data_IF_012129714355
#
_entry.id   IF_012129714355
#
_cell.length_a   1.000
_cell.length_b   1.000
_cell.length_c   1.000
_cell.angle_alpha   90.00
_cell.angle_beta   90.00
_cell.angle_gamma   90.00
#
_symmetry.space_group_name_H-M   'P 1'
#
loop_
_entity.id
_entity.type
_entity.pdbx_description
1 polymer ?
#
# COMPACT_ATOMS: atom_id res chain seq x y z
N UNK A 1 -9.91 13.37 20.47
CA UNK A 1 -9.31 13.91 19.33
C UNK A 1 -8.08 14.07 20.44
N UNK A 2 -7.36 14.40 19.73
CA UNK A 2 -5.88 15.06 20.39
C UNK A 2 -4.87 16.48 19.29
N UNK A 3 -4.06 16.80 20.17
CA UNK A 3 -3.32 17.94 19.21
C UNK A 3 -1.89 17.66 18.92
N UNK A 4 -1.65 17.92 17.58
CA UNK A 4 -0.10 17.99 17.34
C UNK A 4 0.23 19.27 16.96
N UNK A 5 0.47 20.13 17.77
CA UNK A 5 0.72 21.45 17.12
C UNK A 5 -0.21 22.21 17.09
N UNK A 6 -0.70 22.91 16.00
CA UNK A 6 -1.99 23.66 16.05
C UNK A 6 -3.39 22.57 15.52
N UNK A 7 -2.59 21.70 14.65
CA UNK A 7 -3.81 21.32 14.22
C UNK A 7 -4.70 20.17 15.06
N UNK A 8 -5.94 19.95 15.10
CA UNK A 8 -6.90 19.07 15.98
C UNK A 8 -6.34 17.70 15.29
N UNK A 9 -6.75 16.55 15.65
CA UNK A 9 -6.80 15.30 15.19
C UNK A 9 -7.04 14.53 15.70
N UNK A 10 -7.90 13.50 14.78
CA UNK A 10 -9.28 12.08 15.16
C UNK A 10 -8.51 10.89 14.14
N UNK A 11 -8.32 10.08 15.04
CA UNK A 11 -7.96 8.44 14.60
C UNK A 11 -9.33 7.87 14.76
N UNK A 12 -10.01 7.23 13.40
CA UNK A 12 -10.46 6.29 13.53
C UNK A 12 -10.17 5.20 13.29
N UNK A 13 -11.03 4.07 14.23
CA UNK A 13 -10.38 2.73 13.81
C UNK A 13 -11.49 1.51 13.47
N UNK A 14 -12.83 2.53 13.36
CA UNK A 14 -13.99 1.63 13.06
C UNK A 14 -14.42 1.38 11.74
N UNK A 15 -14.14 -0.15 11.30
CA UNK A 15 -14.09 -0.25 9.83
C UNK A 15 -15.42 0.57 9.11
N UNK A 16 -16.77 0.87 9.62
CA UNK A 16 -17.65 1.14 8.56
C UNK A 16 -17.64 2.59 8.68
N UNK A 17 -16.60 3.38 9.69
CA UNK A 17 -16.78 4.88 9.83
C UNK A 17 -15.75 5.06 8.71
N UNK A 18 -14.65 4.14 8.91
CA UNK A 18 -13.19 4.49 7.69
C UNK A 18 -13.86 4.38 6.46
N UNK A 19 -15.16 3.49 6.39
CA UNK A 19 -15.16 3.19 4.95
C UNK A 19 -16.60 4.34 4.57
N UNK A 20 -16.91 5.08 5.60
CA UNK A 20 -17.72 6.23 5.51
C UNK A 20 -17.13 7.52 5.06
N UNK A 21 -15.92 7.83 5.67
CA UNK A 21 -14.67 8.53 5.38
C UNK A 21 -14.07 8.52 3.76
N UNK A 22 -13.78 7.32 3.25
CA UNK A 22 -13.56 6.87 2.31
C UNK A 22 -14.45 6.94 1.08
N UNK A 23 -15.54 6.68 1.35
CA UNK A 23 -16.73 6.81 0.03
C UNK A 23 -17.12 8.19 -0.02
N UNK A 24 -16.90 9.10 0.85
CA UNK A 24 -17.30 10.36 0.19
C UNK A 24 -16.91 10.89 -0.39
N UNK A 25 -17.99 11.58 -1.43
CA UNK A 25 -18.16 11.89 -3.00
C UNK A 25 -18.38 13.17 -2.64
N UNK A 26 -18.66 13.96 -1.27
CA UNK A 26 -19.46 15.48 -1.26
C UNK A 26 -18.12 16.52 -0.80
N UNK A 27 -16.53 16.09 -1.18
CA UNK A 27 -15.64 16.78 -1.23
C UNK A 27 -15.62 17.56 0.47
N UNK A 28 -15.83 16.35 1.68
CA UNK A 28 -16.24 17.09 2.93
C UNK A 28 -14.79 16.83 3.37
N UNK A 29 -13.86 15.51 3.07
CA UNK A 29 -12.46 15.10 2.90
C UNK A 29 -11.81 15.53 2.25
N UNK A 30 -10.15 16.43 2.03
CA UNK A 30 -9.13 16.05 1.10
C UNK A 30 -8.06 15.91 1.75
N UNK A 31 -7.22 15.41 0.75
CA UNK A 31 -5.06 15.18 1.61
C UNK A 31 -5.26 16.49 2.22
N UNK A 32 -4.37 16.52 3.52
CA UNK A 32 -4.16 17.24 4.68
C UNK A 32 -2.84 18.08 3.70
N UNK A 33 -2.67 19.26 3.80
CA UNK A 33 -1.73 19.95 3.65
C UNK A 33 -0.28 18.99 4.02
N UNK A 34 0.47 18.89 2.61
CA UNK A 34 1.70 18.15 2.91
C UNK A 34 2.71 18.77 3.77
N UNK A 35 3.45 18.19 4.57
CA UNK A 35 4.53 18.80 4.87
C UNK A 35 5.53 19.16 3.93
N UNK A 36 6.27 20.79 4.19
CA UNK A 36 7.12 20.77 2.91
C UNK A 36 8.45 19.84 2.57
N UNK A 37 8.52 19.57 3.75
CA UNK A 37 9.97 18.57 3.48
C UNK A 37 9.71 17.38 2.77
N UNK A 38 8.05 16.97 2.79
CA UNK A 38 7.58 15.66 2.28
C UNK A 38 7.41 16.16 0.95
N UNK A 39 7.18 17.03 0.55
CA UNK A 39 7.23 17.40 -0.53
C UNK A 39 8.39 17.85 -1.17
N UNK A 40 9.59 18.50 -0.48
CA UNK A 40 10.96 18.31 -1.53
C UNK A 40 11.73 16.80 -1.60
N UNK A 41 11.22 15.97 -0.52
CA UNK A 41 11.48 14.38 -0.61
C UNK A 41 11.12 13.84 -1.38
N UNK A 42 9.74 14.12 -1.88
CA UNK A 42 8.94 13.24 -2.91
C UNK A 42 8.79 13.96 -4.46
N UNK A 43 9.47 14.99 -4.19
CA UNK A 43 10.24 15.98 -5.68
C UNK A 43 11.83 15.67 -6.33
N UNK A 44 12.26 15.25 -5.24
CA UNK A 44 13.47 14.86 -5.22
C UNK A 44 14.55 16.43 -5.29
N UNK A 45 15.60 16.03 -5.06
CA UNK A 45 16.65 17.37 -5.36
C UNK A 45 16.88 18.36 -6.31
N UNK A 46 15.60 18.55 -7.22
CA UNK A 46 15.99 19.35 -8.31
C UNK A 46 15.47 20.77 -7.84
N UNK A 47 15.90 21.74 -7.07
CA UNK A 47 16.18 22.92 -7.23
C UNK A 47 16.87 23.37 -8.16
N UNK A 48 16.24 24.01 -9.32
CA UNK A 48 16.51 25.40 -9.81
C UNK A 48 15.14 26.63 -10.64
N UNK A 49 15.42 27.59 -9.78
CA UNK A 49 14.27 28.79 -10.45
C UNK A 49 12.71 28.22 -10.76
N UNK A 50 11.93 28.50 -11.09
CA UNK A 50 11.11 29.90 -11.47
C UNK A 50 10.08 30.45 -10.69
N UNK A 51 10.35 31.61 -9.99
CA UNK A 51 9.77 32.66 -9.51
C UNK A 51 8.79 33.64 -11.10
N UNK A 52 7.59 33.50 -10.36
CA UNK A 52 6.49 34.29 -10.82
C UNK A 52 6.58 33.99 -12.52
N UNK A 53 4.81 33.63 -12.62
CA UNK A 53 3.95 35.41 -13.05
C UNK A 53 2.38 34.17 -12.78
N UNK A 54 1.63 35.12 -12.73
CA UNK A 54 0.35 35.09 -12.52
C UNK A 54 -0.28 35.77 -14.20
N UNK A 55 -0.25 34.85 -15.32
CA UNK A 55 -0.72 35.05 -16.74
C UNK A 55 -2.22 34.80 -16.71
N UNK A 56 -3.01 35.04 -16.49
CA UNK A 56 -4.62 34.74 -17.26
C UNK A 56 -4.46 34.05 -18.70
N UNK A 57 -4.78 32.83 -19.26
CA UNK A 57 -4.66 32.38 -20.12
C UNK A 57 -6.57 32.18 -20.10
N UNK A 58 -6.84 32.19 -21.55
CA UNK A 58 -8.11 31.71 -21.38
C UNK A 58 -8.99 30.54 -22.02
N UNK A 59 -10.27 30.68 -21.40
CA UNK A 59 -10.92 29.27 -22.07
C UNK A 59 -10.39 28.91 -23.26
N UNK A 60 -10.50 27.70 -23.46
CA UNK A 60 -10.03 27.57 -24.54
C UNK A 60 -9.10 26.10 -24.88
N UNK A 61 -8.85 25.53 -24.33
CA UNK A 61 -8.42 23.67 -24.31
C UNK A 61 -8.78 22.57 -23.22
N UNK A 62 -9.17 22.07 -23.05
CA UNK A 62 -9.15 20.78 -21.62
C UNK A 62 -8.39 20.02 -22.00
N UNK A 63 -6.99 19.78 -22.34
CA UNK A 63 -5.87 19.05 -22.13
C UNK A 63 -4.86 19.81 -20.79
N UNK A 64 -4.21 18.78 -20.50
CA UNK A 64 -3.21 19.04 -19.98
C UNK A 64 -1.99 19.66 -20.24
N UNK A 65 -1.49 20.75 -19.79
CA UNK A 65 0.02 21.06 -20.61
C UNK A 65 1.08 20.20 -20.86
N UNK A 66 2.08 20.05 -21.12
CA UNK A 66 2.80 19.03 -21.31
C UNK A 66 3.48 19.15 -19.99
N UNK A 67 3.87 20.51 -19.31
CA UNK A 67 4.65 20.36 -17.96
C UNK A 67 3.84 19.49 -16.72
N UNK A 68 2.07 19.65 -16.96
CA UNK A 68 1.37 18.80 -16.00
C UNK A 68 1.19 17.37 -16.15
N UNK A 69 1.52 17.31 -17.36
CA UNK A 69 1.87 15.90 -18.11
C UNK A 69 3.38 15.41 -17.62
N UNK A 70 3.86 15.73 -17.44
CA UNK A 70 5.41 15.63 -17.05
C UNK A 70 5.58 15.26 -15.11
N UNK A 71 4.56 16.20 -14.49
CA UNK A 71 4.44 16.18 -13.20
C UNK A 71 3.79 15.36 -12.75
N UNK A 72 2.60 15.04 -13.54
CA UNK A 72 1.97 13.54 -13.28
C UNK A 72 2.35 12.17 -13.56
N UNK A 73 3.27 12.35 -14.25
CA UNK A 73 4.30 11.02 -14.76
C UNK A 73 5.22 10.89 -13.70
N UNK A 74 5.83 11.92 -13.34
CA UNK A 74 6.86 11.71 -11.92
C UNK A 74 6.11 11.27 -10.72
N UNK A 75 4.90 11.80 -10.28
CA UNK A 75 3.83 10.73 -9.19
C UNK A 75 3.87 9.66 -9.65
N UNK A 76 3.65 9.10 -11.21
CA UNK A 76 3.14 7.91 -11.03
C UNK A 76 4.61 6.99 -11.14
N UNK A 77 5.64 7.69 -11.36
CA UNK A 77 6.61 6.84 -11.42
C UNK A 77 7.38 6.27 -9.62
N UNK A 78 7.27 7.33 -8.98
CA UNK A 78 7.58 7.50 -7.33
C UNK A 78 6.45 6.81 -6.90
N UNK A 79 5.74 6.72 -7.18
CA UNK A 79 4.14 6.21 -6.45
C UNK A 79 4.17 4.93 -6.83
N UNK A 80 4.12 4.00 -7.99
CA UNK A 80 4.66 2.53 -8.45
C UNK A 80 5.61 1.82 -8.11
N UNK A 81 6.73 2.61 -8.27
CA UNK A 81 7.90 2.12 -8.12
C UNK A 81 8.57 1.64 -6.48
N UNK A 82 8.17 2.90 -5.78
CA UNK A 82 8.60 2.81 -4.34
C UNK A 82 7.83 1.70 -3.48
N UNK A 83 6.41 1.82 -3.91
CA UNK A 83 5.32 0.96 -2.91
C UNK A 83 5.46 -0.53 -3.56
N UNK A 84 5.43 -1.08 -4.82
CA UNK A 84 5.45 -2.15 -5.24
C UNK A 84 7.34 -2.86 -4.62
N UNK A 85 8.16 -2.16 -5.00
CA UNK A 85 8.85 -2.82 -4.41
C UNK A 85 9.21 -2.74 -3.06
N UNK A 86 8.70 -2.17 -2.22
CA UNK A 86 8.24 -2.29 -0.39
C UNK A 86 7.28 -3.68 -0.01
N UNK A 87 6.82 -3.72 -1.16
CA UNK A 87 5.65 -4.62 -1.16
C UNK A 87 6.80 -5.93 -1.07
N UNK A 88 7.75 -6.40 -2.15
CA UNK A 88 8.30 -7.19 -2.89
C UNK A 88 9.23 -7.74 -1.81
N UNK A 89 9.70 -6.72 -1.23
CA UNK A 89 11.31 -6.76 -0.26
C UNK A 89 10.32 -7.04 0.97
N UNK A 90 9.35 -6.88 1.18
CA UNK A 90 8.91 -7.45 2.70
C UNK A 90 7.91 -9.12 1.93
N UNK A 91 7.44 -9.27 1.17
CA UNK A 91 7.13 -10.56 0.86
C UNK A 91 7.94 -11.72 0.87
N UNK A 92 9.70 -10.95 0.05
CA UNK A 92 10.67 -11.96 0.12
C UNK A 92 11.24 -12.22 1.72
N UNK A 93 11.22 -11.46 2.08
CA UNK A 93 11.42 -11.27 4.06
C UNK A 93 10.64 -12.21 4.66
N UNK A 94 9.17 -12.58 4.20
CA UNK A 94 8.34 -13.09 5.29
C UNK A 94 8.59 -14.75 4.41
N UNK A 95 8.76 -14.87 3.06
CA UNK A 95 8.81 -16.06 2.29
C UNK A 95 10.34 -16.61 2.97
N UNK A 96 11.02 -16.00 3.06
CA UNK A 96 12.32 -16.96 3.78
C UNK A 96 12.59 -17.01 5.07
N UNK A 97 11.44 -16.59 5.80
CA UNK A 97 10.79 -16.62 7.36
C UNK A 97 10.17 -18.02 7.41
N UNK A 98 9.57 -17.93 6.30
CA UNK A 98 8.45 -19.27 6.25
C UNK A 98 8.59 -20.00 4.43
N UNK A 99 9.65 -21.12 4.63
CA UNK A 99 9.92 -22.01 3.72
C UNK A 99 8.77 -22.41 3.20
N UNK A 100 7.90 -23.39 3.75
CA UNK A 100 7.49 -23.85 3.61
C UNK A 100 6.17 -23.33 2.08
N UNK A 101 5.94 -22.44 2.60
CA UNK A 101 5.09 -21.28 1.85
C UNK A 101 6.16 -20.67 0.60
N UNK A 102 7.28 -20.97 0.68
CA UNK A 102 8.02 -20.32 -0.69
C UNK A 102 7.93 -21.60 -1.09
N UNK A 103 8.23 -22.98 -1.08
CA UNK A 103 8.02 -24.06 -1.81
C UNK A 103 6.76 -24.21 -2.40
N UNK A 104 5.37 -23.85 -1.94
CA UNK A 104 4.33 -23.93 -2.38
C UNK A 104 3.89 -22.96 -3.33
N UNK A 105 4.10 -21.75 -2.84
CA UNK A 105 3.90 -21.23 -4.23
C UNK A 105 4.93 -21.26 -5.40
N UNK A 106 6.31 -21.44 -4.91
CA UNK A 106 7.06 -21.95 -6.15
C UNK A 106 6.31 -23.08 -6.80
N UNK A 107 5.87 -24.46 -6.25
CA UNK A 107 5.51 -25.45 -7.26
C UNK A 107 4.09 -24.75 -7.61
N UNK A 108 3.17 -23.58 -7.19
CA UNK A 108 1.93 -22.89 -7.86
C UNK A 108 2.91 -22.57 -9.42
N UNK A 109 4.01 -21.50 -9.12
CA UNK A 109 4.60 -20.77 -10.24
C UNK A 109 4.75 -21.50 -11.26
N UNK A 110 5.70 -22.84 -10.91
CA UNK A 110 6.15 -23.66 -11.89
C UNK A 110 4.59 -24.97 -12.81
N UNK A 111 3.48 -25.11 -11.88
CA UNK A 111 2.69 -25.19 -12.53
C UNK A 111 2.16 -24.61 -13.71
N UNK A 112 1.63 -23.11 -13.47
CA UNK A 112 1.11 -22.47 -13.77
C UNK A 112 1.79 -21.74 -15.34
N UNK A 113 3.07 -21.40 -14.77
CA UNK A 113 3.46 -20.37 -15.86
C UNK A 113 4.66 -21.22 -16.85
N UNK A 114 5.09 -22.78 -16.37
CA UNK A 114 5.47 -23.57 -17.16
C UNK A 114 7.23 -23.58 -16.87
N UNK A 115 7.52 -24.55 -16.31
CA UNK A 115 9.16 -25.12 -15.75
C UNK A 115 9.95 -23.85 -16.83
N UNK A 116 10.40 -24.05 -17.91
CA UNK A 116 10.68 -23.45 -19.03
C UNK A 116 10.42 -22.39 -20.07
N UNK A 117 9.11 -21.55 -19.71
CA UNK A 117 8.56 -20.66 -19.71
C UNK A 117 8.91 -19.17 -19.04
N UNK A 118 8.46 -18.03 -19.63
CA UNK A 118 8.43 -16.56 -19.08
C UNK A 118 7.38 -16.74 -18.33
N UNK A 119 6.93 -16.22 -17.29
CA UNK A 119 5.55 -16.03 -16.69
C UNK A 119 4.56 -15.22 -17.59
N UNK A 120 3.44 -15.85 -18.40
CA UNK A 120 2.57 -14.65 -19.18
C UNK A 120 1.52 -13.88 -18.39
N UNK A 121 1.29 -12.94 -18.40
CA UNK A 121 0.13 -11.99 -18.16
C UNK A 121 -0.91 -12.69 -17.75
N UNK A 122 -1.42 -13.89 -18.69
CA UNK A 122 -2.82 -14.89 -18.79
C UNK A 122 -2.31 -15.65 -17.48
N UNK A 123 -1.56 -16.31 -17.20
CA UNK A 123 -0.91 -17.15 -16.32
C UNK A 123 -0.46 -16.33 -15.29
N UNK A 124 -0.38 -15.53 -14.88
CA UNK A 124 -0.33 -14.81 -13.71
C UNK A 124 -1.95 -14.67 -12.77
N UNK A 125 -3.04 -14.67 -13.47
CA UNK A 125 -4.41 -14.43 -13.66
C UNK A 125 -4.73 -15.56 -12.30
N UNK A 126 -4.10 -16.80 -12.68
CA UNK A 126 -4.41 -18.07 -12.04
C UNK A 126 -3.49 -18.33 -10.77
N UNK A 127 -2.39 -17.64 -10.09
CA UNK A 127 -1.78 -17.80 -9.18
C UNK A 127 -2.39 -17.49 -7.44
N UNK A 128 -3.35 -18.34 -7.52
CA UNK A 128 -3.78 -18.30 -6.19
C UNK A 128 -2.88 -18.14 -4.91
N UNK A 129 -1.55 -18.97 -4.85
CA UNK A 129 -1.38 -18.66 -3.23
C UNK A 129 -0.42 -17.65 -3.43
N UNK A 130 0.34 -17.48 -4.98
CA UNK A 130 0.81 -15.84 -4.51
C UNK A 130 0.02 -15.02 -4.28
N UNK A 131 -1.23 -14.57 -4.86
CA UNK A 131 -2.29 -13.58 -4.31
C UNK A 131 -2.53 -13.72 -2.77
N UNK A 132 -2.66 -15.25 -2.48
CA UNK A 132 -2.96 -15.13 -0.80
C UNK A 132 -1.51 -14.27 -0.14
N UNK A 133 -0.59 -15.25 -0.53
CA UNK A 133 1.19 -14.73 0.03
C UNK A 133 0.80 -13.07 0.13
N UNK A 134 0.49 -12.06 -1.31
CA UNK A 134 0.71 -10.93 -1.37
C UNK A 134 -0.20 -10.07 -0.53
N UNK A 135 -1.92 -10.83 -0.54
CA UNK A 135 -2.35 -9.64 0.30
C UNK A 135 -2.16 -10.17 1.93
N UNK A 136 -1.67 -11.46 1.96
CA UNK A 136 -1.19 -11.40 3.99
C UNK A 136 0.10 -9.96 4.57
N UNK A 137 0.99 -10.09 2.98
CA UNK A 137 2.21 -9.40 3.12
C UNK A 137 1.40 -8.13 3.22
N UNK A 138 0.69 -7.82 2.68
CA UNK A 138 0.08 -6.21 2.54
C UNK A 138 -0.54 -6.19 3.63
N UNK A 139 -1.10 -7.22 4.34
CA UNK A 139 -1.66 -6.80 5.52
C UNK A 139 -0.59 -6.77 7.11
N UNK A 140 0.27 -7.59 7.11
CA UNK A 140 1.36 -7.23 8.08
C UNK A 140 2.35 -6.09 7.58
N UNK A 141 2.56 -5.66 6.84
CA UNK A 141 3.34 -4.76 6.39
C UNK A 141 3.12 -4.43 5.23
N UNK A 142 1.93 -3.46 5.26
CA UNK A 142 1.30 -2.34 4.19
C UNK A 142 2.13 -1.06 3.84
N UNK A 143 2.83 -0.91 2.80
CA UNK A 143 3.64 0.17 2.34
C UNK A 143 3.10 1.31 2.79
N UNK A 144 1.70 1.77 2.94
CA UNK A 144 0.98 2.69 3.46
C UNK A 144 0.74 2.47 4.97
N UNK A 145 0.94 2.97 6.11
CA UNK A 145 0.49 2.02 7.12
C UNK A 145 -0.69 3.22 7.47
N UNK A 146 -1.14 4.44 6.81
CA UNK A 146 -2.13 4.69 7.18
C UNK A 146 -2.72 5.77 6.26
N UNK A 147 -3.87 6.09 6.19
CA UNK A 147 -4.30 6.91 5.25
C UNK A 147 -5.08 8.65 6.01
N UNK A 148 -4.85 9.30 5.66
CA UNK A 148 -4.76 10.88 6.13
C UNK A 148 -5.85 11.91 5.16
N UNK A 149 -6.90 12.10 6.01
CA UNK A 149 -8.25 12.92 5.67
C UNK A 149 -7.95 14.48 6.14
N UNK A 150 -8.55 15.09 5.84
CA UNK A 150 -8.76 17.04 6.65
C UNK A 150 -10.05 17.10 5.98
N UNK A 151 -10.95 17.87 7.34
CA UNK A 151 -11.79 18.13 7.14
C UNK A 151 -12.34 19.53 6.81
N UNK A 152 -13.05 20.17 5.54
CA UNK A 152 -12.58 21.16 5.18
C UNK A 152 -14.19 21.96 5.79
N UNK A 153 -14.75 21.32 5.91
CA UNK A 153 -16.10 22.23 6.85
C UNK A 153 -16.59 21.04 7.49
N UNK A 154 -17.42 21.41 8.63
CA UNK A 154 -17.87 19.97 9.16
C UNK A 154 -18.91 19.07 8.66
N UNK A 155 -18.43 18.52 9.00
CA UNK A 155 -18.54 17.15 8.91
C UNK A 155 -18.83 15.99 9.66
N UNK A 156 -19.66 15.22 9.42
CA UNK A 156 -20.88 14.12 10.40
C UNK A 156 -19.84 13.17 9.84
N UNK A 157 -19.39 11.89 10.65
CA UNK A 157 -19.00 10.88 10.49
C UNK A 157 -19.97 9.94 11.39
N UNK A 158 -20.40 8.85 10.90
CA UNK A 158 -21.25 8.19 12.28
C UNK A 158 -22.08 9.45 12.93
N UNK A 159 -21.57 8.86 14.97
CA UNK A 159 -22.33 10.14 15.34
C UNK A 159 -21.55 11.26 15.43
N UNK A 160 -20.63 11.29 15.37
CA UNK A 160 -19.37 12.15 15.12
C UNK A 160 -19.52 13.46 14.27
N UNK A 161 -19.44 14.78 15.14
CA UNK A 161 -19.33 15.89 14.07
C UNK A 161 -17.90 16.48 14.59
N UNK A 162 -17.58 16.68 13.19
CA UNK A 162 -16.05 16.89 12.81
C UNK A 162 -16.33 18.64 12.89
N UNK A 163 -15.65 19.46 13.07
CA UNK A 163 -15.58 20.99 13.13
C UNK A 163 -14.51 21.19 11.45
N UNK A 164 -14.62 22.12 10.93
CA UNK A 164 -13.62 22.37 9.71
C UNK A 164 -12.35 22.40 10.27
N UNK A 165 -11.05 21.87 9.55
CA UNK A 165 -9.48 21.76 10.38
C UNK A 165 -9.47 20.93 10.95
N UNK A 166 -9.95 19.73 11.22
CA UNK A 166 -9.64 18.43 11.63
C UNK A 166 -9.08 17.33 10.70
N UNK A 167 -7.55 16.92 11.01
CA UNK A 167 -6.61 16.29 10.36
C UNK A 167 -7.25 14.43 11.09
N UNK A 168 -7.94 13.58 10.26
CA UNK A 168 -8.22 12.13 10.49
C UNK A 168 -7.85 11.56 9.46
N UNK A 169 -6.99 10.50 10.39
CA UNK A 169 -6.36 9.41 10.92
C UNK A 169 -7.21 8.33 10.39
N UNK A 170 -6.32 7.14 9.30
CA UNK A 170 -7.23 5.74 9.17
C UNK A 170 -6.11 5.15 9.39
N UNK A 171 -6.24 4.58 10.21
CA UNK A 171 -4.68 3.81 10.62
C UNK A 171 -5.02 1.89 9.74
N UNK A 172 -4.17 2.10 8.92
CA UNK A 172 -4.05 0.66 8.05
C UNK A 172 -3.35 -0.25 8.95
N UNK A 173 -2.30 -0.15 9.56
CA UNK A 173 -1.31 -1.25 10.39
C UNK A 173 -2.26 -1.75 11.36
N UNK A 174 -2.45 -0.37 11.85
CA UNK A 174 -3.35 -0.42 13.47
C UNK A 174 -4.45 -1.84 12.93
N UNK A 175 -5.37 -1.37 12.69
CA UNK A 175 -6.59 -2.20 11.78
C UNK A 175 -6.28 -3.30 11.25
N UNK A 176 -5.20 -3.68 10.65
CA UNK A 176 -5.05 -4.91 9.70
C UNK A 176 -3.86 -6.17 11.18
N UNK A 177 -3.82 -5.59 12.15
CA UNK A 177 -3.28 -6.31 13.25
C UNK A 177 -4.29 -6.59 14.63
N UNK A 178 -5.39 -5.72 14.13
CA UNK A 178 -6.31 -5.65 15.24
C UNK A 178 -6.93 -7.14 15.38
N UNK A 179 -6.82 -8.09 16.65
CA UNK A 179 -7.28 -8.91 17.34
C UNK A 179 -8.55 -9.27 17.37
N UNK A 180 -9.39 -8.27 17.63
CA UNK A 180 -10.68 -8.52 17.07
C UNK A 180 -10.89 -8.57 16.12
N UNK A 181 -10.44 -7.91 14.95
CA UNK A 181 -10.80 -7.90 13.33
C UNK A 181 -10.45 -9.41 13.04
N UNK A 182 -9.10 -9.62 13.30
CA UNK A 182 -8.08 -11.01 12.60
C UNK A 182 -8.07 -11.59 13.54
N UNK A 183 -8.67 -11.70 14.41
CA UNK A 183 -8.54 -13.24 15.26
C UNK A 183 -6.98 -13.13 16.51
N UNK A 184 -6.99 -13.70 17.13
CA UNK A 184 -6.03 -14.07 18.23
C UNK A 184 -4.55 -14.77 17.35
N UNK A 185 -4.32 -14.79 16.11
CA UNK A 185 -3.22 -15.03 15.48
C UNK A 185 -3.52 -14.17 14.36
N UNK A 186 -3.47 -12.67 14.52
CA UNK A 186 -3.69 -11.60 13.77
C UNK A 186 -2.01 -11.11 13.61
N UNK A 187 -1.08 -11.18 14.38
CA UNK A 187 -0.22 -11.46 14.01
C UNK A 187 1.16 -11.99 13.26
N UNK A 188 -0.10 -13.74 13.01
CA UNK A 188 0.98 -14.42 12.57
C UNK A 188 0.97 -14.63 11.35
N UNK A 189 1.75 -14.87 10.07
CA UNK A 189 1.80 -15.31 8.67
C UNK A 189 1.03 -16.54 8.29
N UNK A 190 -0.09 -15.66 7.99
CA UNK A 190 -1.35 -16.60 7.60
C UNK A 190 -2.26 -16.86 6.41
N UNK A 191 -1.58 -17.39 5.37
CA UNK A 191 -2.03 -16.82 3.95
C UNK A 191 -3.42 -17.43 3.68
N UNK A 192 -3.84 -18.55 4.24
CA UNK A 192 -5.31 -18.98 3.80
C UNK A 192 -6.40 -18.63 4.35
N UNK A 193 -6.01 -17.16 5.48
CA UNK A 193 -6.75 -16.30 5.39
C UNK A 193 -8.04 -15.74 3.88
N UNK A 194 -6.70 -15.69 3.11
CA UNK A 194 -7.07 -14.62 1.45
C UNK A 194 -7.81 -15.90 0.87
N UNK A 195 -7.93 -17.35 1.16
CA UNK A 195 -8.23 -18.25 0.45
C UNK A 195 -9.75 -18.30 -0.54
N UNK A 196 -10.50 -18.00 -0.06
CA UNK A 196 -12.35 -17.53 0.27
C UNK A 196 -12.39 -16.02 -0.69
N UNK A 197 -11.27 -15.73 -1.17
CA UNK A 197 -11.22 -14.17 -1.26
C UNK A 197 -10.88 -13.02 -0.03
N UNK A 198 -10.43 -11.68 -0.10
CA UNK A 198 -10.22 -10.32 0.45
C UNK A 198 -11.89 -10.20 1.34
N UNK A 199 -13.09 -10.66 1.41
CA UNK A 199 -13.99 -10.18 1.56
C UNK A 199 -14.70 -11.10 2.57
N UNK A 200 -13.77 -12.44 2.82
CA UNK A 200 -14.21 -13.54 3.91
C UNK A 200 -12.75 -13.18 4.54
N UNK A 201 -11.64 -12.56 4.43
CA UNK A 201 -10.51 -12.97 5.33
C UNK A 201 -10.17 -12.42 6.33
N UNK A 202 -11.20 -11.44 6.51
CA UNK A 202 -11.30 -10.93 8.54
C UNK A 202 -12.67 -11.57 8.59
N UNK A 203 -12.76 -12.89 9.93
CA UNK A 203 -13.85 -13.04 10.50
C UNK A 203 -14.86 -12.48 11.00
N UNK A 204 -14.74 -11.01 11.39
CA UNK A 204 -15.82 -10.33 11.67
C UNK A 204 -16.17 -9.03 11.05
N UNK A 205 -15.50 -8.29 9.65
CA UNK A 205 -15.77 -7.16 9.40
C UNK A 205 -15.11 -7.26 7.97
N UNK A 206 -16.02 -7.40 6.72
CA UNK A 206 -15.32 -7.88 5.16
C UNK A 206 -14.44 -6.54 5.13
N UNK A 207 -14.61 -5.28 5.76
CA UNK A 207 -14.11 -3.98 5.50
C UNK A 207 -12.65 -3.72 6.47
N UNK A 208 -12.46 -5.11 7.13
CA UNK A 208 -11.32 -4.21 7.89
C UNK A 208 -9.75 -4.58 7.17
N UNK A 209 -10.02 -5.20 5.87
CA UNK A 209 -8.80 -4.60 4.65
C UNK A 209 -8.99 -3.85 3.72
N UNK A 210 -7.94 -2.75 3.70
CA UNK A 210 -8.01 -1.71 2.65
C UNK A 210 -6.58 -1.45 2.58
N UNK A 211 -5.64 -1.86 2.01
CA UNK A 211 -4.17 -1.46 1.98
C UNK A 211 -4.53 -0.84 0.90
N UNK A 212 -5.08 -0.63 -0.14
CA UNK A 212 -5.32 0.71 -1.32
C UNK A 212 -6.15 1.53 -0.75
N UNK A 213 -6.58 1.82 0.44
CA UNK A 213 -7.86 2.77 0.48
C UNK A 213 -9.11 1.88 0.21
N UNK A 214 -10.42 2.79 -0.15
CA UNK A 214 -11.53 2.46 -0.70
C UNK A 214 -12.39 3.56 -1.53
N UNK A 215 -13.28 3.68 -2.37
CA UNK A 215 -14.54 4.72 -2.94
C UNK A 215 -13.42 5.28 -3.62
N UNK A 216 -14.26 6.60 -3.99
CA UNK A 216 -13.94 7.04 -5.36
C UNK A 216 -12.38 7.40 -5.39
N UNK A 217 -12.03 7.45 -4.77
CA UNK A 217 -9.96 7.50 -3.90
C UNK A 217 -9.09 6.70 -4.05
N UNK A 218 -9.97 5.44 -4.32
CA UNK A 218 -9.07 3.84 -4.20
C UNK A 218 -7.62 4.17 -5.22
N UNK A 219 -6.77 3.29 -4.64
CA UNK A 219 -5.25 3.42 -5.64
C UNK A 219 -5.92 3.09 -6.96
N UNK A 220 -5.55 3.79 -7.58
CA UNK A 220 -5.55 3.91 -9.01
C UNK A 220 -5.10 3.02 -9.62
N UNK A 221 -3.16 2.58 -9.22
CA UNK A 221 -2.38 1.40 -8.97
C UNK A 221 -3.00 0.03 -9.07
N UNK A 222 -3.34 -0.14 -7.71
CA UNK A 222 -3.91 -1.09 -7.33
C UNK A 222 -3.63 -2.59 -8.17
N UNK A 223 -4.18 -2.55 -9.39
CA UNK A 223 -4.43 -3.72 -10.43
C UNK A 223 -2.79 -3.87 -11.00
N UNK A 224 -2.86 -3.13 -11.27
CA UNK A 224 -0.93 -2.57 -11.94
C UNK A 224 -0.21 -2.99 -11.20
N UNK A 225 -0.28 -2.67 -9.78
CA UNK A 225 1.08 -3.17 -8.26
C UNK A 225 0.92 -4.65 -7.96
N UNK A 226 -0.28 -5.06 -7.97
CA UNK A 226 -0.18 -6.40 -7.63
C UNK A 226 -0.18 -7.33 -8.75
N UNK A 227 -0.37 -6.91 -10.03
CA UNK A 227 0.50 -7.69 -11.52
C UNK A 227 1.95 -7.70 -11.80
N UNK A 228 2.39 -6.66 -10.97
CA UNK A 228 3.65 -6.18 -10.91
C UNK A 228 4.43 -7.49 -10.05
N UNK A 229 4.12 -7.13 -8.80
CA UNK A 229 4.41 -7.75 -7.70
C UNK A 229 4.36 -9.26 -7.97
N UNK A 230 3.39 -9.65 -8.68
CA UNK A 230 3.00 -11.13 -8.89
C UNK A 230 3.91 -11.73 -10.23
N UNK A 231 4.26 -10.85 -11.04
CA UNK A 231 5.45 -11.07 -12.24
C UNK A 231 6.73 -11.28 -11.41
N UNK A 232 7.01 -10.44 -10.84
CA UNK A 232 8.56 -9.86 -10.12
C UNK A 232 8.81 -11.61 -9.36
N UNK A 233 7.71 -11.42 -8.71
CA UNK A 233 7.85 -12.85 -7.48
C UNK A 233 8.04 -14.27 -8.47
N UNK A 234 6.62 -14.22 -9.22
CA UNK A 234 6.85 -15.19 -10.04
C UNK A 234 8.50 -15.64 -10.74
N UNK A 235 9.56 -14.84 -11.58
CA UNK A 235 10.25 -14.87 -12.20
C UNK A 235 10.98 -15.23 -11.18
N UNK A 236 11.40 -14.37 -9.83
CA UNK A 236 12.26 -14.94 -8.51
C UNK A 236 11.72 -16.22 -7.80
N UNK A 237 10.83 -17.12 -7.78
CA UNK A 237 10.50 -18.27 -7.56
C UNK A 237 10.31 -19.15 -8.55
N UNK A 238 10.83 -18.52 -10.09
CA UNK A 238 11.25 -19.66 -11.24
C UNK A 238 12.75 -19.67 -11.16
N UNK A 239 13.43 -18.93 -10.73
CA UNK A 239 14.78 -18.79 -10.67
C UNK A 239 15.84 -19.18 -9.13
N UNK A 240 15.27 -19.16 -8.46
CA UNK A 240 15.99 -18.42 -7.44
C UNK A 240 15.30 -19.07 -5.87
N UNK A 241 15.94 -19.94 -5.45
CA UNK A 241 15.67 -19.82 -3.30
C UNK A 241 16.25 -19.14 -2.65
N UNK A 242 15.50 -19.02 -1.83
CA UNK A 242 16.00 -17.30 -0.82
C UNK A 242 15.71 -17.99 0.54
N UNK A 243 17.19 -17.71 1.33
CA UNK A 243 16.71 -17.43 3.35
C UNK A 243 17.41 -16.18 3.72
N UNK A 244 16.80 -16.27 4.87
CA UNK A 244 17.23 -15.23 5.61
C UNK A 244 19.01 -14.82 5.52
N UNK A 245 19.50 -14.12 5.74
CA UNK A 245 21.31 -13.95 5.73
C UNK A 245 21.28 -14.21 7.51
N UNK A 246 22.00 -14.69 7.93
CA UNK A 246 22.31 -14.45 9.35
C UNK A 246 22.53 -13.10 9.88
N UNK A 247 22.70 -12.25 9.87
CA UNK A 247 22.49 -10.71 9.70
C UNK A 247 21.56 -9.89 9.93
N UNK A 248 20.35 -10.40 9.13
CA UNK A 248 19.36 -9.96 9.05
C UNK A 248 18.77 -9.57 10.73
N UNK A 249 18.45 -8.18 10.71
CA UNK A 249 17.71 -7.76 12.10
C UNK A 249 16.34 -7.20 11.50
N UNK A 250 14.97 -7.84 12.22
CA UNK A 250 13.99 -7.83 11.85
C UNK A 250 13.79 -6.45 12.64
N UNK A 251 12.85 -5.23 11.82
CA UNK A 251 12.85 -4.25 12.44
C UNK A 251 12.45 -3.53 11.29
N UNK A 252 10.95 -3.38 11.77
CA UNK A 252 9.92 -2.64 10.71
C UNK A 252 9.86 -0.99 11.21
N UNK A 253 10.09 0.28 10.26
CA UNK A 253 10.24 1.22 10.35
C UNK A 253 9.56 1.87 9.43
N UNK A 254 8.69 3.16 9.96
CA UNK A 254 7.60 3.91 8.80
C UNK A 254 8.72 5.79 9.13
N UNK A 255 9.42 5.74 7.89
CA UNK A 255 9.43 6.40 7.50
C UNK A 255 8.77 8.05 6.54
N UNK A 256 7.98 7.07 5.20
CA UNK A 256 7.33 7.63 4.32
C UNK A 256 6.54 6.46 4.23
N UNK A 257 7.35 5.44 3.96
CA UNK A 257 6.46 3.87 3.75
C UNK A 257 7.10 2.92 4.52
N UNK A 258 6.27 1.80 5.23
CA UNK A 258 6.91 0.96 5.63
C UNK A 258 8.28 -0.23 5.18
N UNK A 259 9.52 -0.06 5.84
CA UNK A 259 10.70 -0.50 5.44
C UNK A 259 11.26 -1.06 6.33
N UNK A 260 12.28 -1.83 5.84
CA UNK A 260 12.87 -2.56 7.58
C UNK A 260 13.99 -1.71 6.86
N UNK A 261 14.00 -1.18 8.80
CA UNK A 261 15.21 -0.73 9.35
C UNK A 261 16.51 -0.37 8.61
N UNK A 262 16.93 -1.84 8.76
CA UNK A 262 18.51 -2.48 8.56
C UNK A 262 18.52 -3.02 7.17
N UNK A 263 17.49 -3.15 6.47
CA UNK A 263 17.59 -3.69 4.85
C UNK A 263 16.71 -4.89 5.06
N UNK A 264 16.90 -5.41 3.99
CA UNK A 264 16.62 -7.05 3.32
C UNK A 264 18.03 -7.72 3.11
N UNK A 265 18.50 -8.14 4.12
CA UNK A 265 19.85 -9.09 3.87
C UNK A 265 19.14 -10.59 3.91
N UNK A 266 19.46 -10.96 2.30
CA UNK A 266 18.73 -12.44 2.12
C UNK A 266 19.87 -13.26 0.92
N UNK A 267 19.87 -14.33 1.46
CA UNK A 267 20.87 -15.41 0.56
C UNK A 267 19.85 -15.89 -0.48
N UNK A 268 20.45 -15.49 -1.65
CA UNK A 268 19.69 -16.31 -2.97
C UNK A 268 20.86 -17.57 -3.16
N UNK A 269 20.27 -18.38 -3.83
CA UNK A 269 20.71 -19.66 -4.55
C UNK A 269 19.86 -19.81 -5.70
N UNK A 270 20.29 -20.14 -7.11
CA UNK A 270 19.63 -20.50 -7.69
C UNK A 270 19.69 -21.97 -8.11
N UNK A 271 18.52 -22.04 -8.99
CA UNK A 271 17.34 -23.45 -9.23
C UNK A 271 18.16 -23.66 -10.57
#
# INVERSE_FOLDING_TARGET
MFWFGKTPKVIIKDPELIQEVLSNKLGHFGKPPLNPLILILARGSNEQNNQSESTSSKKGDHGLTIEEVIEECKVFYVAGQETTSSLLTWTMIVLAMHPDWQEKARQEVMQVCGKDEEPTFEALTHLKIVTMILNEVLRLYPPAIALYQHTYRETKIGNLSLPAGVDVTLPILLIHHDTQLWGNDADEFKPERFSEGVAKASSKHRLAFFPFGWGPRTCIGQQFAILEAKMALAMILHNFSFKLSPSYAHAPNTVMLLQPQHGAQLILHKL
#
